data_IF_984574479592
#
_entry.id   IF_984574479592
#
_cell.length_a   1.000
_cell.length_b   1.000
_cell.length_c   1.000
_cell.angle_alpha   90.00
_cell.angle_beta   90.00
_cell.angle_gamma   90.00
#
_symmetry.space_group_name_H-M   'P 1'
#
loop_
_entity.id
_entity.type
_entity.pdbx_description
1 polymer ?
#
# COMPACT_ATOMS: atom_id res chain seq x y z
N UNK A 1 -2.61 4.33 31.07
CA UNK A 1 -1.72 3.58 30.57
C UNK A 1 -2.60 2.73 28.54
N UNK A 2 -1.95 2.24 28.07
CA UNK A 2 -2.48 2.04 26.80
C UNK A 2 -3.33 0.65 27.36
N UNK A 3 -4.05 -0.37 27.31
CA UNK A 3 -5.02 -0.67 27.28
C UNK A 3 -5.29 -1.97 26.26
N UNK A 4 -5.17 -3.13 25.88
CA UNK A 4 -5.74 -3.50 24.54
C UNK A 4 -6.53 -4.49 25.20
N UNK A 5 -8.32 -3.21 24.91
CA UNK A 5 -9.31 -3.55 25.01
C UNK A 5 -9.71 -4.01 23.96
N UNK A 6 -11.50 -4.35 24.41
CA UNK A 6 -12.13 -4.10 22.89
C UNK A 6 -12.76 -2.23 22.38
N UNK A 7 -13.04 -1.73 23.34
CA UNK A 7 -12.91 0.03 22.62
C UNK A 7 -11.88 0.52 21.89
N UNK A 8 -9.99 -0.04 22.23
CA UNK A 8 -9.45 0.87 21.39
C UNK A 8 -9.06 0.31 20.46
N UNK A 9 -9.21 -0.95 20.20
CA UNK A 9 -9.24 -1.88 19.15
C UNK A 9 -10.68 -1.12 18.22
N UNK A 10 -11.62 -0.88 18.70
CA UNK A 10 -12.86 -0.43 17.69
C UNK A 10 -12.24 0.50 17.35
N UNK A 11 -11.77 1.97 17.77
CA UNK A 11 -11.07 2.61 17.45
C UNK A 11 -10.00 2.81 16.46
N UNK A 12 -8.97 2.27 16.60
CA UNK A 12 -7.98 1.69 15.75
C UNK A 12 -8.80 1.37 14.33
N UNK A 13 -9.22 0.25 14.44
CA UNK A 13 -9.84 0.06 13.36
C UNK A 13 -10.56 0.69 12.25
N UNK A 14 -11.22 1.78 13.21
CA UNK A 14 -12.39 2.71 12.39
C UNK A 14 -11.86 3.94 11.81
N UNK A 15 -10.68 4.21 12.55
CA UNK A 15 -9.66 4.99 11.88
C UNK A 15 -8.62 4.53 10.77
N UNK A 16 -8.83 3.47 10.88
CA UNK A 16 -7.92 2.83 9.66
C UNK A 16 -8.55 2.95 8.94
N UNK A 17 -9.88 2.34 8.67
CA UNK A 17 -10.95 2.49 7.47
C UNK A 17 -11.56 2.96 6.83
N UNK A 18 -11.17 4.41 8.07
CA UNK A 18 -11.00 5.80 7.68
C UNK A 18 -10.05 6.19 6.73
N UNK A 19 -9.06 5.93 6.52
CA UNK A 19 -8.35 6.18 5.83
C UNK A 19 -6.84 6.47 6.76
N UNK A 20 -6.81 6.85 7.91
CA UNK A 20 -5.58 7.01 8.51
C UNK A 20 -4.19 6.30 9.08
N UNK A 21 -3.28 6.97 8.58
CA UNK A 21 -2.20 6.21 8.75
C UNK A 21 -2.10 5.33 10.37
N UNK A 22 -1.17 4.43 10.67
CA UNK A 22 -0.74 3.71 11.74
C UNK A 22 -0.68 4.78 13.13
N UNK A 23 0.32 6.09 12.95
CA UNK A 23 0.56 6.64 13.98
C UNK A 23 -0.31 7.65 14.43
N UNK A 24 -1.53 7.75 13.32
CA UNK A 24 -2.94 9.09 13.50
C UNK A 24 -3.74 7.75 14.45
N UNK A 25 -3.87 6.40 13.39
CA UNK A 25 -4.55 5.73 14.60
C UNK A 25 -4.43 5.45 15.90
N UNK A 26 -3.24 5.20 16.18
CA UNK A 26 -2.71 4.99 17.41
C UNK A 26 -3.09 6.32 18.49
N UNK A 27 -2.89 7.50 17.29
CA UNK A 27 -3.26 9.01 18.27
C UNK A 27 -4.85 9.09 18.51
N UNK A 28 -5.33 8.58 17.80
CA UNK A 28 -6.93 8.85 18.07
C UNK A 28 -7.28 7.49 19.08
N UNK A 29 -6.59 6.74 19.06
CA UNK A 29 -6.70 5.66 20.37
C UNK A 29 -6.35 5.95 21.63
N UNK A 30 -5.86 6.97 21.60
CA UNK A 30 -4.99 7.66 22.92
C UNK A 30 -3.93 6.77 22.95
N UNK A 31 -2.91 6.09 22.34
CA UNK A 31 -1.81 4.90 22.54
C UNK A 31 -0.57 5.94 22.05
N UNK A 32 0.32 5.33 21.98
CA UNK A 32 1.56 5.74 21.30
C UNK A 32 1.80 4.82 20.13
N UNK A 33 2.23 5.34 19.02
CA UNK A 33 2.69 4.55 18.13
C UNK A 33 3.48 3.11 18.20
N UNK A 34 4.25 3.34 19.23
CA UNK A 34 5.53 2.23 19.77
C UNK A 34 4.81 0.75 20.04
N UNK A 35 3.74 1.47 20.75
CA UNK A 35 2.54 0.61 21.38
C UNK A 35 1.74 -0.35 20.58
N UNK A 36 1.36 0.47 19.15
CA UNK A 36 0.97 -0.03 18.07
C UNK A 36 1.38 -0.97 17.28
N UNK A 37 2.31 -1.11 17.21
CA UNK A 37 3.44 -1.31 16.46
C UNK A 37 3.70 -2.76 16.75
N UNK A 38 3.91 -2.18 18.40
CA UNK A 38 4.47 -3.75 19.17
C UNK A 38 3.33 -5.09 19.22
N UNK A 39 1.43 -4.75 19.04
CA UNK A 39 0.77 -5.32 18.71
C UNK A 39 0.35 -5.66 17.39
N UNK A 40 0.64 -5.31 16.65
CA UNK A 40 0.69 -5.51 15.07
C UNK A 40 1.79 -6.14 15.15
N UNK A 41 3.12 -6.27 15.61
CA UNK A 41 4.45 -7.60 15.17
C UNK A 41 3.74 -8.87 16.10
N UNK A 42 3.71 -8.34 17.38
CA UNK A 42 2.64 -9.84 17.71
C UNK A 42 1.63 -10.68 16.91
N UNK A 43 0.80 -10.00 16.38
CA UNK A 43 -0.14 -10.62 15.65
C UNK A 43 0.13 -10.75 14.71
N UNK A 44 1.17 -10.64 13.91
CA UNK A 44 2.14 -10.82 12.54
C UNK A 44 2.61 -12.10 12.69
N UNK A 45 3.62 -12.19 14.06
CA UNK A 45 4.04 -13.23 14.31
C UNK A 45 3.11 -14.57 15.08
N UNK A 46 2.21 -14.37 15.68
CA UNK A 46 1.33 -15.25 16.04
C UNK A 46 0.56 -15.92 15.51
N UNK A 47 -0.06 -17.47 15.59
CA UNK A 47 -0.90 -17.90 14.38
C UNK A 47 -2.16 -17.94 14.84
N UNK A 48 -2.42 -17.78 15.86
CA UNK A 48 -3.64 -17.28 16.54
C UNK A 48 -3.84 -16.36 17.81
N UNK A 49 -4.62 -16.03 18.12
CA UNK A 49 -5.07 -15.52 19.34
C UNK A 49 -5.75 -14.02 19.32
N UNK A 50 -5.88 -13.31 20.38
CA UNK A 50 -6.53 -11.54 20.24
C UNK A 50 -5.52 -11.05 19.54
N UNK A 51 -4.33 -10.82 19.15
CA UNK A 51 -3.24 -10.39 18.53
C UNK A 51 -3.15 -10.56 16.97
N UNK A 52 -2.86 -11.57 16.72
CA UNK A 52 -3.67 -12.28 15.49
C UNK A 52 -4.72 -12.27 14.63
N UNK A 53 -5.79 -11.96 15.62
CA UNK A 53 -7.14 -11.48 15.42
C UNK A 53 -7.13 -10.00 14.97
N UNK A 54 -6.35 -9.06 15.49
CA UNK A 54 -6.28 -7.65 15.57
C UNK A 54 -5.77 -7.34 14.55
N UNK A 55 -4.64 -8.43 13.76
CA UNK A 55 -3.22 -8.34 13.02
C UNK A 55 -4.64 -8.63 11.61
N UNK A 56 -5.10 -9.19 11.89
CA UNK A 56 -5.71 -9.69 10.54
C UNK A 56 -6.94 -8.62 10.34
N UNK A 57 -7.93 -8.14 11.22
CA UNK A 57 -8.70 -6.95 11.11
C UNK A 57 -7.89 -5.78 11.01
N UNK A 58 -7.03 -5.36 11.31
CA UNK A 58 -6.42 -4.31 10.94
C UNK A 58 -6.07 -4.05 9.18
N UNK A 59 -5.52 -4.91 8.84
CA UNK A 59 -5.37 -5.81 7.51
C UNK A 59 -6.29 -5.26 6.36
N UNK A 60 -7.46 -6.34 7.01
CA UNK A 60 -9.08 -5.51 6.61
C UNK A 60 -9.44 -4.54 6.03
N UNK A 61 -9.34 -3.46 7.41
CA UNK A 61 -9.57 -2.34 7.62
C UNK A 61 -9.09 -1.55 6.14
N UNK A 62 -7.25 -1.39 6.37
CA UNK A 62 -6.78 -0.88 5.27
C UNK A 62 -7.95 -1.24 3.81
N UNK A 63 -7.63 -2.35 3.97
CA UNK A 63 -8.20 -3.03 2.67
C UNK A 63 -9.81 -2.86 2.08
N UNK A 64 -10.55 -2.72 2.90
CA UNK A 64 -11.52 -1.65 2.31
C UNK A 64 -12.26 -0.42 2.61
N UNK A 65 -10.97 0.35 3.30
CA UNK A 65 -10.72 1.47 2.64
C UNK A 65 -10.07 1.98 1.58
N UNK A 66 -9.30 1.07 0.64
CA UNK A 66 -8.67 1.03 -0.28
C UNK A 66 -10.34 0.31 -1.59
N UNK A 67 -10.62 -0.49 -0.89
CA UNK A 67 -11.88 -0.92 -2.19
C UNK A 67 -12.61 -0.16 -1.96
N UNK A 68 -13.20 0.70 -0.82
CA UNK A 68 -14.61 2.41 -1.11
C UNK A 68 -14.04 2.87 -1.65
N UNK A 69 -12.58 3.37 -2.51
CA UNK A 69 -12.35 4.31 -3.37
C UNK A 69 -12.02 3.45 -5.10
N UNK A 70 -11.73 2.23 -4.63
CA UNK A 70 -11.88 1.52 -6.62
C UNK A 70 -13.30 1.55 -6.98
N UNK A 71 -14.35 1.23 -5.61
CA UNK A 71 -15.37 1.33 -6.42
C UNK A 71 -16.35 2.76 -6.43
N UNK A 72 -16.10 3.88 -6.29
CA UNK A 72 -15.97 5.12 -6.42
C UNK A 72 -15.59 5.67 -8.12
N UNK A 73 -14.04 5.01 -7.78
CA UNK A 73 -13.31 5.00 -9.53
C UNK A 73 -14.56 4.25 -10.23
N UNK A 74 -14.99 2.92 -10.17
CA UNK A 74 -15.57 1.95 -10.92
C UNK A 74 -17.15 2.53 -11.41
N UNK A 75 -17.64 3.23 -10.77
CA UNK A 75 -18.76 4.22 -10.51
C UNK A 75 -19.25 5.44 -11.31
N UNK A 76 -17.74 5.96 -12.00
CA UNK A 76 -17.39 6.97 -12.73
C UNK A 76 -17.90 8.50 -12.36
N UNK A 77 -18.78 8.62 -11.06
CA UNK A 77 -19.52 9.85 -10.89
C UNK A 77 -18.36 10.92 -9.98
N UNK A 78 -17.45 10.45 -9.41
CA UNK A 78 -16.52 11.16 -8.38
C UNK A 78 -14.99 10.28 -8.41
N UNK A 79 -14.61 9.81 -9.49
CA UNK A 79 -13.16 8.44 -9.49
C UNK A 79 -11.87 9.39 -9.47
N UNK A 80 -12.05 11.10 -9.92
CA UNK A 80 -10.76 11.88 -9.84
C UNK A 80 -10.43 11.99 -8.60
N UNK A 81 -11.20 12.49 -7.61
CA UNK A 81 -11.01 12.61 -6.11
C UNK A 81 -10.10 11.01 -5.32
N UNK A 82 -11.11 9.83 -5.75
CA UNK A 82 -10.61 8.57 -5.32
C UNK A 82 -9.30 8.06 -5.81
N UNK A 83 -8.96 8.44 -7.33
CA UNK A 83 -8.22 8.27 -7.95
C UNK A 83 -6.86 9.26 -7.26
N UNK A 84 -7.28 10.20 -7.13
CA UNK A 84 -6.26 10.80 -6.53
C UNK A 84 -5.60 10.38 -5.24
N UNK A 85 -6.67 10.31 -4.15
CA UNK A 85 -6.32 9.68 -3.16
C UNK A 85 -5.40 8.23 -3.12
N UNK A 86 -5.81 6.96 -4.16
CA UNK A 86 -5.06 6.05 -4.03
C UNK A 86 -3.70 6.22 -4.47
N UNK A 87 -3.53 7.39 -5.18
CA UNK A 87 -2.49 7.71 -5.49
C UNK A 87 -1.51 8.08 -4.82
N UNK A 88 -1.87 8.52 -3.67
CA UNK A 88 -0.98 9.47 -2.71
C UNK A 88 -1.47 9.15 -1.07
N UNK A 89 -2.09 8.10 -0.91
CA UNK A 89 -1.86 7.04 0.08
C UNK A 89 -1.34 5.84 -0.05
N UNK A 90 -1.51 5.16 -1.36
CA UNK A 90 -0.63 3.74 -1.59
C UNK A 90 0.17 4.15 -3.06
N UNK A 91 1.16 4.77 -2.51
CA UNK A 91 2.01 5.14 -3.73
C UNK A 91 2.52 4.37 -4.44
N UNK A 92 2.85 3.14 -3.56
CA UNK A 92 3.52 1.63 -4.27
C UNK A 92 2.52 1.18 -5.37
N UNK A 93 1.44 1.18 -5.22
CA UNK A 93 0.52 0.59 -6.06
C UNK A 93 -0.26 1.13 -7.34
N UNK A 94 -0.54 2.45 -6.55
CA UNK A 94 -1.00 3.41 -7.61
C UNK A 94 -0.36 5.01 -7.96
N UNK A 95 0.93 4.84 -7.45
CA UNK A 95 1.51 6.25 -7.97
C UNK A 95 2.44 5.85 -9.31
N UNK A 96 2.35 7.05 -9.46
CA UNK A 96 3.37 7.50 -10.83
C UNK A 96 4.78 6.86 -10.72
N UNK A 97 5.16 6.33 -11.53
CA UNK A 97 6.65 5.48 -12.06
C UNK A 97 7.36 5.92 -12.61
N UNK A 98 7.16 7.04 -13.04
CA UNK A 98 8.06 8.29 -13.56
C UNK A 98 7.99 9.04 -12.40
N UNK A 99 8.36 9.06 -11.31
CA UNK A 99 9.13 9.97 -10.49
C UNK A 99 10.93 9.60 -10.62
N UNK A 100 10.78 11.30 -10.93
CA UNK A 100 12.32 11.49 -10.88
C UNK A 100 12.82 11.65 -9.13
N UNK A 101 13.51 10.65 -8.60
CA UNK A 101 14.31 11.14 -7.21
C UNK A 101 15.29 12.20 -7.29
N UNK A 102 14.84 12.84 -6.95
CA UNK A 102 15.77 14.32 -6.98
C UNK A 102 16.42 14.44 -5.43
N UNK A 103 16.55 13.44 -5.15
CA UNK A 103 17.44 13.14 -3.73
C UNK A 103 18.63 12.63 -3.46
N UNK A 104 19.51 13.20 -5.12
CA UNK A 104 20.77 12.75 -4.66
C UNK A 104 21.57 14.08 -5.16
N UNK A 105 21.83 14.63 -4.11
CA UNK A 105 23.07 15.93 -3.94
C UNK A 105 23.05 16.55 -6.15
N UNK A 106 22.13 17.26 -6.28
CA UNK A 106 21.93 17.81 -7.44
C UNK A 106 22.60 16.44 -8.29
N UNK A 107 23.28 15.46 -8.19
CA UNK A 107 23.04 14.72 -9.68
C UNK A 107 21.97 13.96 -10.29
N UNK A 108 21.08 14.59 -10.61
CA UNK A 108 20.52 13.80 -11.67
C UNK A 108 20.96 12.84 -11.88
N UNK A 109 20.94 11.62 -11.36
CA UNK A 109 20.94 10.34 -12.02
C UNK A 109 19.71 10.09 -12.49
N UNK A 110 19.45 10.15 -13.92
CA UNK A 110 19.05 10.20 -14.55
C UNK A 110 19.74 8.95 -14.81
N UNK A 111 19.40 7.71 -13.62
CA UNK A 111 19.60 6.11 -13.97
C UNK A 111 18.59 6.15 -15.21
N UNK A 112 19.25 6.38 -16.19
CA UNK A 112 18.31 5.93 -17.71
C UNK A 112 17.33 5.02 -17.52
N UNK A 113 16.24 5.84 -17.12
CA UNK A 113 15.05 5.33 -17.97
C UNK A 113 15.31 5.49 -19.36
N UNK A 114 15.01 4.06 -19.76
CA UNK A 114 15.03 3.49 -20.68
C UNK A 114 14.60 4.41 -21.35
N UNK A 115 14.91 4.90 -23.01
CA UNK A 115 14.19 5.85 -23.76
C UNK A 115 12.98 4.37 -24.23
N UNK A 116 11.91 5.38 -24.60
CA UNK A 116 10.98 4.35 -25.16
C UNK A 116 11.34 3.33 -25.94
N UNK A 117 11.90 3.66 -27.23
CA UNK A 117 12.91 2.46 -28.30
C UNK A 117 13.71 1.73 -27.58
N UNK A 118 14.59 1.75 -26.40
CA UNK A 118 15.41 0.76 -25.45
C UNK A 118 14.02 -0.22 -24.91
N UNK A 119 13.16 0.41 -24.24
CA UNK A 119 12.13 -0.54 -23.53
C UNK A 119 11.64 -1.08 -24.76
N UNK A 120 10.98 -0.58 -25.82
CA UNK A 120 10.56 -1.50 -27.63
C UNK A 120 11.56 -2.82 -27.50
N UNK A 121 12.86 -2.33 -27.85
CA UNK A 121 14.04 -3.53 -28.41
C UNK A 121 13.75 -4.92 -27.00
N UNK A 122 13.88 -4.57 -25.81
CA UNK A 122 13.65 -5.41 -24.84
C UNK A 122 12.34 -5.86 -24.74
N UNK A 123 11.15 -5.46 -25.10
CA UNK A 123 9.69 -6.16 -25.18
C UNK A 123 10.09 -7.30 -26.72
N UNK A 124 10.70 -6.32 -27.34
CA UNK A 124 11.00 -7.49 -28.89
C UNK A 124 11.75 -8.53 -28.54
N UNK A 125 12.54 -8.44 -27.48
CA UNK A 125 13.59 -10.10 -27.01
C UNK A 125 13.14 -11.00 -26.63
N UNK A 126 11.91 -9.75 -25.19
CA UNK A 126 11.13 -10.60 -24.95
C UNK A 126 10.40 -11.94 -24.84
N UNK A 127 9.86 -11.01 -26.14
CA UNK A 127 8.64 -11.85 -27.70
C UNK A 127 9.25 -13.14 -28.00
N UNK A 128 10.43 -12.81 -28.39
CA UNK A 128 11.30 -14.03 -29.04
C UNK A 128 12.24 -14.81 -28.64
N UNK A 129 12.16 -14.62 -27.17
CA UNK A 129 12.49 -15.81 -26.27
C UNK A 129 11.72 -16.62 -25.71
N UNK A 130 10.30 -16.24 -25.64
CA UNK A 130 9.18 -16.73 -25.55
C UNK A 130 8.57 -17.49 -26.72
N UNK A 131 8.73 -17.13 -27.89
CA UNK A 131 8.15 -17.71 -29.34
C UNK A 131 9.35 -19.29 -29.24
N UNK A 132 10.59 -19.08 -28.55
CA UNK A 132 11.32 -20.10 -29.11
C UNK A 132 11.63 -21.00 -27.69
N UNK A 133 11.27 -20.77 -26.74
CA UNK A 133 10.95 -21.56 -25.73
C UNK A 133 9.41 -22.60 -26.12
N UNK A 134 8.64 -21.95 -26.94
CA UNK A 134 7.37 -22.42 -27.35
C UNK A 134 7.81 -23.44 -28.39
N UNK A 135 8.39 -23.20 -29.53
CA UNK A 135 9.06 -23.78 -30.15
C UNK A 135 9.71 -25.07 -29.98
N UNK A 136 10.42 -25.32 -28.73
CA UNK A 136 11.20 -26.01 -28.29
C UNK A 136 10.27 -27.06 -27.63
N UNK A 137 8.93 -27.10 -27.44
CA UNK A 137 7.82 -27.75 -27.24
C UNK A 137 7.74 -28.50 -28.02
#
# INVERSE_FOLDING_TARGET
>A
MAKFNQKTIEMILKARESGLNQKECAEVAGINEATLYKWLNKGKEAKRGKYHDFYNDFQMAKNRNKLFHLKKIHEAEAWTASAWYLERVYPEEFGRKDRVDLNHEGKLEVEKKKTLEERRIENENYFKQLEEELEEI
#
